data_IF_203425676773
#
_entry.id   IF_203425676773
#
_cell.length_a   1.000
_cell.length_b   1.000
_cell.length_c   1.000
_cell.angle_alpha   90.00
_cell.angle_beta   90.00
_cell.angle_gamma   90.00
#
_symmetry.space_group_name_H-M   'P 1'
#
loop_
_entity.id
_entity.type
_entity.pdbx_description
1 polymer ?
#
# COMPACT_ATOMS: atom_id res chain seq x y z
N UNK A 1 -34.92 41.24 -10.47
CA UNK A 1 -34.29 40.42 -9.70
C UNK A 1 -32.77 40.13 -9.50
N UNK A 2 -31.82 40.37 -9.40
CA UNK A 2 -30.54 40.32 -9.76
C UNK A 2 -29.61 39.42 -9.27
N UNK A 3 -29.33 38.16 -9.30
CA UNK A 3 -27.43 37.59 -9.12
C UNK A 3 -27.39 37.26 -7.94
N UNK A 4 -28.21 37.00 -6.41
CA UNK A 4 -27.83 36.65 -5.30
C UNK A 4 -27.30 35.40 -5.14
N UNK A 5 -28.01 34.10 -6.18
CA UNK A 5 -27.99 32.87 -5.75
C UNK A 5 -26.03 32.55 -6.62
N UNK A 6 -25.43 32.73 -7.06
CA UNK A 6 -24.21 32.77 -7.40
C UNK A 6 -22.91 33.21 -6.63
N UNK A 7 -23.37 34.03 -5.79
CA UNK A 7 -22.35 34.68 -4.66
C UNK A 7 -21.95 34.08 -4.27
N UNK A 8 -23.17 33.49 -3.25
CA UNK A 8 -23.04 32.84 -2.09
C UNK A 8 -22.39 30.97 -2.34
N UNK A 9 -22.75 31.05 -3.48
CA UNK A 9 -21.47 29.61 -4.02
C UNK A 9 -20.01 29.48 -4.19
N UNK A 10 -19.59 30.84 -4.47
CA UNK A 10 -18.35 31.31 -4.76
C UNK A 10 -17.67 31.81 -3.71
N UNK A 11 -18.18 31.95 -2.60
CA UNK A 11 -17.97 32.32 -0.70
C UNK A 11 -17.65 30.85 -0.14
N UNK A 12 -18.91 29.78 -0.30
CA UNK A 12 -18.52 28.44 -0.14
C UNK A 12 -17.28 27.55 -1.12
N UNK A 13 -16.58 28.00 -1.88
CA UNK A 13 -15.61 27.44 -2.53
C UNK A 13 -14.48 28.33 -1.99
N UNK A 14 -14.51 29.31 -2.11
CA UNK A 14 -13.09 30.04 -1.41
C UNK A 14 -12.80 29.70 0.10
N UNK A 15 -14.01 29.37 1.00
CA UNK A 15 -13.52 28.63 2.00
C UNK A 15 -12.98 27.72 2.23
N UNK A 16 -12.93 26.57 1.21
CA UNK A 16 -12.32 25.30 0.95
C UNK A 16 -10.85 25.33 1.04
N UNK A 17 -10.18 26.73 0.43
CA UNK A 17 -8.96 26.53 0.34
C UNK A 17 -7.98 27.34 1.34
N UNK A 18 -8.61 27.51 2.70
CA UNK A 18 -7.53 27.72 3.65
C UNK A 18 -7.31 25.96 4.38
N UNK A 19 -6.66 25.60 3.73
CA UNK A 19 -5.97 24.13 4.12
C UNK A 19 -4.76 24.75 4.34
N UNK A 20 -3.75 25.13 5.63
CA UNK A 20 -1.90 25.78 5.51
C UNK A 20 -1.74 24.38 5.31
N UNK A 21 -0.77 24.77 3.80
CA UNK A 21 0.17 24.42 3.14
C UNK A 21 1.52 24.03 4.38
N UNK A 22 1.53 24.30 5.23
CA UNK A 22 2.68 24.35 6.38
C UNK A 22 2.72 22.73 7.21
N UNK A 23 3.67 21.93 6.93
CA UNK A 23 3.98 20.64 8.10
C UNK A 23 3.30 21.10 9.70
N UNK A 24 2.75 19.97 10.38
CA UNK A 24 1.87 19.91 11.60
C UNK A 24 3.13 19.97 12.69
N UNK A 25 3.30 20.93 13.00
CA UNK A 25 4.45 20.43 14.53
C UNK A 25 3.64 19.98 15.74
N UNK A 26 4.01 18.88 16.46
CA UNK A 26 3.33 18.55 17.69
C UNK A 26 4.16 18.39 18.73
N UNK A 27 4.35 18.80 20.25
CA UNK A 27 4.96 19.10 21.03
C UNK A 27 4.37 18.28 21.90
N UNK A 28 4.96 17.63 22.73
CA UNK A 28 4.89 17.33 24.05
C UNK A 28 5.84 17.56 25.45
N UNK A 29 5.64 18.80 26.17
CA UNK A 29 6.66 19.68 26.65
C UNK A 29 6.75 18.88 28.16
N UNK A 30 7.13 18.65 28.81
CA UNK A 30 7.53 18.08 29.93
C UNK A 30 7.56 19.38 30.92
N UNK A 31 9.52 19.79 30.74
CA UNK A 31 9.83 21.04 31.46
C UNK A 31 9.96 22.11 30.28
N UNK A 32 10.10 23.36 31.34
CA UNK A 32 10.18 24.74 29.99
C UNK A 32 11.11 25.52 31.03
N UNK A 33 12.26 26.17 30.33
CA UNK A 33 13.31 27.16 31.10
C UNK A 33 12.99 28.49 30.70
N UNK A 34 13.70 29.14 31.44
CA UNK A 34 13.82 31.11 30.76
C UNK A 34 14.85 30.93 29.63
N UNK A 35 14.33 31.92 28.69
CA UNK A 35 15.45 32.29 27.63
C UNK A 35 14.84 31.30 26.40
N UNK A 36 14.53 32.01 26.06
CA UNK A 36 14.24 31.64 24.42
C UNK A 36 15.23 31.80 23.43
N UNK A 37 15.69 30.42 23.01
CA UNK A 37 16.71 30.29 22.16
C UNK A 37 16.43 30.16 20.61
N UNK A 38 17.16 30.72 19.93
CA UNK A 38 17.45 31.20 18.41
C UNK A 38 17.17 29.60 17.55
N UNK A 39 16.53 29.12 16.71
CA UNK A 39 16.31 28.10 16.05
C UNK A 39 17.97 27.70 15.69
N UNK A 40 18.61 28.73 15.06
CA UNK A 40 19.69 28.37 14.22
C UNK A 40 20.90 27.82 15.45
N UNK A 41 20.54 28.54 16.92
CA UNK A 41 21.46 28.01 17.61
C UNK A 41 21.17 26.64 18.66
N UNK A 42 20.23 26.23 17.84
CA UNK A 42 19.70 24.33 19.01
C UNK A 42 20.68 23.87 18.38
N UNK A 43 21.60 22.92 19.57
CA UNK A 43 22.50 21.49 19.43
C UNK A 43 21.55 20.51 18.42
N UNK A 44 21.68 20.31 17.24
CA UNK A 44 21.51 19.25 16.83
C UNK A 44 22.23 17.97 16.61
N UNK A 45 20.96 16.98 17.32
CA UNK A 45 21.72 15.72 17.24
C UNK A 45 21.79 14.95 16.38
N UNK A 46 22.24 14.26 15.25
CA UNK A 46 21.54 13.54 14.14
C UNK A 46 21.43 11.89 14.96
N UNK A 47 20.31 11.08 13.66
CA UNK A 47 20.35 9.74 13.70
C UNK A 47 21.42 9.47 14.13
N UNK A 48 21.75 8.14 15.23
CA UNK A 48 22.68 7.50 15.44
C UNK A 48 24.24 8.16 16.03
N UNK A 49 24.19 9.51 16.04
CA UNK A 49 24.94 10.00 17.19
C UNK A 49 24.64 9.65 18.57
N UNK A 50 26.02 9.85 19.43
CA UNK A 50 25.72 10.08 20.72
C UNK A 50 25.22 11.29 21.60
N UNK A 51 24.69 11.34 22.29
CA UNK A 51 23.75 12.73 22.74
C UNK A 51 25.29 12.75 24.33
N UNK A 52 24.94 14.03 24.00
CA UNK A 52 25.75 14.50 25.23
C UNK A 52 25.27 13.96 26.81
N UNK A 53 26.20 13.21 27.67
CA UNK A 53 25.96 12.98 29.10
C UNK A 53 25.10 14.17 29.94
N UNK A 54 24.97 15.08 29.40
CA UNK A 54 24.30 16.37 30.38
C UNK A 54 23.46 16.40 29.82
N UNK A 55 22.76 15.92 29.27
CA UNK A 55 20.99 15.76 28.34
C UNK A 55 19.90 15.21 29.50
N UNK A 56 19.64 16.56 29.31
CA UNK A 56 17.72 16.25 29.87
C UNK A 56 17.01 16.51 28.94
N UNK A 57 16.02 15.45 28.93
CA UNK A 57 15.17 15.28 28.05
C UNK A 57 13.64 16.48 28.64
N UNK A 58 13.24 17.30 28.33
CA UNK A 58 12.14 18.59 28.47
C UNK A 58 11.17 18.29 27.48
N UNK A 59 10.97 17.94 26.25
CA UNK A 59 10.03 17.15 25.69
C UNK A 59 10.06 16.39 24.15
N UNK A 60 8.90 16.19 23.89
CA UNK A 60 9.19 15.57 22.55
C UNK A 60 8.56 16.29 21.45
N UNK A 61 9.35 16.58 20.05
CA UNK A 61 8.57 17.33 19.69
C UNK A 61 8.24 16.21 17.87
N UNK A 62 7.70 16.53 17.11
CA UNK A 62 7.17 15.89 15.99
C UNK A 62 6.87 16.73 14.84
N UNK A 63 7.02 16.68 13.39
CA UNK A 63 6.66 17.68 12.30
C UNK A 63 6.43 16.69 11.36
N UNK A 64 5.06 16.60 11.57
CA UNK A 64 4.34 15.72 9.93
C UNK A 64 3.53 16.58 9.12
N UNK A 65 3.67 15.48 8.48
CA UNK A 65 2.33 15.88 6.49
C UNK A 65 1.14 15.89 7.45
N UNK A 66 0.26 16.88 6.76
CA UNK A 66 -1.22 16.82 6.57
C UNK A 66 -1.70 16.44 5.21
N UNK A 67 -0.88 15.93 4.80
CA UNK A 67 -1.00 15.09 3.39
C UNK A 67 -1.50 16.49 2.28
N UNK A 68 -1.28 17.25 2.58
CA UNK A 68 -1.54 18.88 1.62
C UNK A 68 -0.28 19.59 1.91
N UNK A 69 0.78 19.53 2.30
CA UNK A 69 1.66 20.32 2.97
C UNK A 69 2.64 20.81 1.52
N UNK A 70 3.26 22.14 1.08
CA UNK A 70 4.03 22.24 -0.06
C UNK A 70 5.62 22.49 0.39
N UNK A 71 5.69 22.64 1.54
CA UNK A 71 7.15 23.08 1.55
C UNK A 71 7.70 22.61 3.36
N UNK A 72 7.63 21.37 2.56
CA UNK A 72 8.34 20.53 3.72
C UNK A 72 9.58 19.33 3.22
N UNK A 73 10.59 20.33 2.79
CA UNK A 73 12.14 20.00 3.11
C UNK A 73 12.71 19.38 3.94
N UNK A 74 13.80 18.62 4.26
CA UNK A 74 14.14 18.17 5.16
C UNK A 74 14.96 19.43 6.11
N UNK A 75 15.62 20.89 5.78
CA UNK A 75 16.09 21.94 6.27
C UNK A 75 14.72 22.63 7.41
N UNK A 76 14.27 22.69 6.40
CA UNK A 76 12.13 23.00 6.81
C UNK A 76 11.62 22.77 7.82
N UNK A 77 11.64 21.36 7.57
CA UNK A 77 11.32 20.42 8.86
C UNK A 77 12.20 20.64 10.08
N UNK A 78 13.06 20.36 10.06
CA UNK A 78 14.41 20.57 10.91
C UNK A 78 14.25 21.93 11.72
N UNK A 79 14.32 22.98 10.73
CA UNK A 79 14.41 24.53 11.58
C UNK A 79 12.79 24.37 11.90
N UNK A 80 11.69 23.89 12.13
CA UNK A 80 10.34 24.07 13.03
C UNK A 80 10.45 22.85 14.48
N UNK A 81 11.21 22.05 14.04
CA UNK A 81 11.51 21.28 15.16
C UNK A 81 12.43 22.07 16.43
N UNK A 82 13.80 23.13 15.72
CA UNK A 82 14.22 23.39 16.40
C UNK A 82 13.88 24.48 16.71
N UNK A 83 13.01 25.59 15.90
CA UNK A 83 12.25 26.35 16.75
C UNK A 83 10.83 26.19 17.80
N UNK A 84 10.48 25.08 17.49
CA UNK A 84 9.70 24.30 18.71
C UNK A 84 10.63 24.06 20.05
N UNK A 85 11.85 23.38 19.94
CA UNK A 85 12.47 23.47 20.89
C UNK A 85 12.97 24.58 21.90
N UNK A 86 13.81 25.66 21.00
CA UNK A 86 14.12 27.08 21.54
C UNK A 86 12.93 27.65 22.51
N UNK A 87 11.95 28.06 21.95
CA UNK A 87 11.36 28.31 22.21
C UNK A 87 10.40 27.97 23.75
N UNK A 88 10.71 26.40 24.07
CA UNK A 88 10.68 26.28 25.27
C UNK A 88 12.11 26.22 26.50
N UNK A 89 12.95 27.46 25.81
CA UNK A 89 14.60 26.76 26.44
C UNK A 89 15.34 25.72 26.11
N UNK A 90 15.46 24.76 25.24
CA UNK A 90 15.93 23.57 25.24
C UNK A 90 17.12 24.83 24.26
N UNK A 91 17.87 24.20 24.20
CA UNK A 91 19.53 24.16 23.62
C UNK A 91 20.06 23.14 22.60
N UNK A 92 19.44 21.92 22.97
CA UNK A 92 19.78 20.31 21.88
C UNK A 92 18.04 20.20 21.11
N UNK A 93 18.72 18.97 20.53
CA UNK A 93 17.47 18.71 19.30
C UNK A 93 18.27 17.37 19.37
N UNK A 94 17.58 16.32 19.51
CA UNK A 94 18.19 14.86 18.89
C UNK A 94 17.26 13.89 18.19
N UNK A 95 17.60 13.95 16.98
CA UNK A 95 16.80 13.40 16.10
C UNK A 95 16.65 11.74 16.14
N UNK A 96 15.32 11.25 16.29
CA UNK A 96 15.10 10.15 16.55
C UNK A 96 14.43 9.47 15.66
N UNK A 97 13.89 9.48 14.97
CA UNK A 97 13.28 9.28 13.63
C UNK A 97 12.82 10.16 12.32
N UNK A 98 13.43 9.84 11.24
CA UNK A 98 13.42 10.62 9.12
C UNK A 98 12.51 9.67 9.06
N UNK A 99 11.32 9.92 8.41
CA UNK A 99 10.40 9.44 7.41
C UNK A 99 10.90 10.15 6.12
N UNK A 100 11.27 9.59 4.97
CA UNK A 100 11.53 10.06 3.62
C UNK A 100 10.15 10.43 2.97
N UNK A 101 10.19 11.50 1.82
CA UNK A 101 9.24 11.21 0.70
C UNK A 101 9.57 9.64 0.19
N UNK A 102 8.26 8.97 0.12
CA UNK A 102 7.85 7.77 -0.74
C UNK A 102 6.61 7.97 -1.41
N UNK A 103 6.84 7.39 -2.80
CA UNK A 103 5.89 6.71 -4.00
C UNK A 103 4.29 6.91 -3.28
N UNK A 104 4.21 5.90 -2.17
CA UNK A 104 3.25 5.35 -1.81
C UNK A 104 2.66 5.84 -0.44
N UNK A 105 3.57 6.79 -0.27
CA UNK A 105 2.78 7.76 1.29
C UNK A 105 2.76 9.34 0.67
N UNK A 106 3.63 9.90 2.15
CA UNK A 106 3.70 11.70 2.03
C UNK A 106 4.93 11.77 0.95
N UNK A 107 4.63 12.76 0.57
CA UNK A 107 5.65 13.79 -0.11
C UNK A 107 6.47 14.33 0.88
N UNK A 108 6.17 14.72 1.90
CA UNK A 108 7.14 15.71 2.96
C UNK A 108 8.42 14.76 3.82
N UNK A 109 8.83 15.27 4.34
CA UNK A 109 9.56 14.77 5.05
C UNK A 109 9.40 15.12 6.25
N UNK A 110 8.94 13.74 7.15
CA UNK A 110 9.02 13.57 8.65
C UNK A 110 9.87 13.43 9.35
N UNK A 111 10.07 14.19 10.46
CA UNK A 111 10.96 13.64 11.92
C UNK A 111 9.90 13.76 12.76
N UNK A 112 11.02 13.13 13.95
CA UNK A 112 10.42 12.74 15.40
C UNK A 112 11.90 13.38 16.15
N UNK A 113 12.03 13.67 17.18
CA UNK A 113 12.93 14.27 18.35
C UNK A 113 12.33 14.32 19.71
N UNK A 114 13.68 14.20 20.16
CA UNK A 114 13.75 14.73 21.95
C UNK A 114 14.25 15.99 21.88
N UNK A 115 13.21 17.20 22.60
CA UNK A 115 13.48 18.31 22.68
C UNK A 115 14.45 18.38 24.27
N UNK A 116 15.74 18.80 24.39
CA UNK A 116 17.05 18.59 25.27
C UNK A 116 17.36 19.94 25.68
N UNK A 117 17.62 19.71 27.02
CA UNK A 117 18.52 20.67 27.52
C UNK A 117 19.93 20.46 27.89
N UNK A 118 21.21 21.25 27.29
CA UNK A 118 22.28 20.52 27.53
C UNK A 118 22.84 21.44 28.64
N UNK A 119 23.97 21.41 29.82
CA UNK A 119 24.71 22.25 30.05
C UNK A 119 26.16 21.99 29.69
N UNK A 120 26.54 21.06 28.70
CA UNK A 120 27.80 21.62 28.14
C UNK A 120 27.11 19.80 26.91
N UNK A 121 28.58 19.99 26.60
CA UNK A 121 28.33 19.11 24.65
C UNK A 121 29.23 17.99 24.61
N UNK A 122 29.29 17.30 26.20
CA UNK A 122 30.61 16.64 26.43
C UNK A 122 29.68 14.64 26.02
N UNK A 123 30.91 14.43 25.75
CA UNK A 123 30.15 12.67 25.51
C UNK A 123 31.15 11.87 26.24
N UNK A 124 30.71 11.36 27.55
CA UNK A 124 31.69 10.57 27.93
C UNK A 124 31.41 8.57 27.24
N UNK A 125 32.01 8.12 26.68
CA UNK A 125 31.16 6.88 26.45
C UNK A 125 31.51 5.74 27.51
N UNK A 126 31.94 6.07 28.43
CA UNK A 126 32.43 5.15 29.43
C UNK A 126 31.16 5.13 30.54
N UNK A 127 30.19 6.38 30.61
CA UNK A 127 29.26 6.46 31.43
C UNK A 127 28.06 6.32 30.93
N UNK A 128 27.12 5.41 31.52
CA UNK A 128 25.56 5.45 30.60
C UNK A 128 25.01 6.43 30.49
N UNK A 129 24.39 6.40 29.94
CA UNK A 129 23.36 7.79 29.25
C UNK A 129 22.04 7.55 29.35
N UNK A 130 21.65 7.65 30.27
CA UNK A 130 19.49 7.06 30.13
C UNK A 130 19.16 8.01 28.84
N UNK A 131 19.74 8.88 28.74
CA UNK A 131 18.65 9.84 27.39
C UNK A 131 18.87 8.95 26.19
N UNK A 132 19.99 8.29 25.93
CA UNK A 132 20.68 7.63 24.61
C UNK A 132 20.31 6.19 24.90
N UNK A 133 19.83 5.49 26.09
CA UNK A 133 18.86 4.40 26.16
C UNK A 133 17.62 4.63 26.21
N UNK A 134 16.81 5.71 25.72
CA UNK A 134 15.37 5.80 25.46
C UNK A 134 15.43 5.90 23.79
N UNK A 135 16.55 6.65 23.13
CA UNK A 135 16.53 7.24 21.80
C UNK A 135 16.95 5.37 21.41
N UNK A 136 18.03 4.60 21.78
CA UNK A 136 18.52 3.24 21.41
C UNK A 136 16.94 2.53 20.95
N UNK A 137 16.49 2.81 22.20
CA UNK A 137 15.20 2.13 22.35
C UNK A 137 13.93 2.01 21.50
N UNK A 138 14.03 3.44 21.31
CA UNK A 138 12.60 3.87 19.96
C UNK A 138 12.94 3.80 18.49
N UNK A 139 14.55 3.80 18.26
CA UNK A 139 14.70 3.27 16.98
C UNK A 139 14.37 1.79 17.18
N UNK A 140 14.75 1.07 17.83
CA UNK A 140 14.77 -0.49 18.03
C UNK A 140 13.35 -0.98 17.87
N UNK A 141 12.19 -0.34 18.33
CA UNK A 141 10.71 -0.03 18.37
C UNK A 141 10.66 0.39 16.91
N UNK A 142 10.90 1.72 16.56
CA UNK A 142 10.29 2.02 15.31
C UNK A 142 10.84 0.91 13.53
N UNK A 143 12.31 0.51 14.23
CA UNK A 143 12.76 -0.59 13.00
C UNK A 143 11.74 -1.52 13.10
N UNK A 144 11.15 -2.37 14.46
CA UNK A 144 10.44 -3.45 14.73
C UNK A 144 9.06 -3.41 13.88
N UNK A 145 8.24 -1.92 13.75
CA UNK A 145 7.07 -1.51 13.58
C UNK A 145 7.62 -1.29 12.18
N UNK A 146 8.89 -1.51 11.51
CA UNK A 146 8.77 -1.07 9.99
C UNK A 146 9.45 -2.84 9.27
N UNK A 147 9.61 -3.42 10.14
CA UNK A 147 9.75 -4.78 10.02
C UNK A 147 8.14 -5.78 9.46
N UNK A 148 7.41 -5.17 10.39
CA UNK A 148 5.99 -5.74 10.86
C UNK A 148 5.04 -5.72 10.17
N UNK A 149 5.53 -4.30 9.26
CA UNK A 149 4.52 -3.67 8.19
C UNK A 149 4.98 -4.08 6.82
N UNK A 150 5.77 -5.52 6.65
CA UNK A 150 6.17 -5.91 5.38
C UNK A 150 5.82 -7.13 4.98
N UNK A 151 5.18 -7.01 3.83
CA UNK A 151 4.46 -8.17 3.05
C UNK A 151 5.58 -9.28 3.14
N UNK A 152 5.18 -10.42 3.33
CA UNK A 152 5.74 -11.84 3.23
C UNK A 152 6.60 -11.53 1.86
N UNK A 153 7.85 -12.12 1.67
CA UNK A 153 8.48 -11.89 0.57
C UNK A 153 8.01 -13.07 -0.49
N UNK A 154 7.96 -14.27 -0.27
CA UNK A 154 7.08 -15.23 -1.05
C UNK A 154 5.83 -15.70 -0.72
N UNK A 155 4.47 -15.86 -1.48
CA UNK A 155 3.42 -15.99 -1.27
C UNK A 155 2.62 -17.58 -2.31
N UNK A 156 2.28 -18.71 -1.63
CA UNK A 156 1.87 -19.86 -2.17
C UNK A 156 0.06 -19.08 -1.85
N UNK A 157 -0.41 -18.96 -3.27
CA UNK A 157 -1.80 -18.59 -3.11
C UNK A 157 -2.52 -20.33 -4.13
N UNK A 158 -3.47 -20.70 -3.63
CA UNK A 158 -4.43 -21.69 -3.48
C UNK A 158 -5.92 -21.46 -3.43
N UNK A 159 -6.84 -20.87 -4.57
CA UNK A 159 -8.33 -20.19 -4.26
C UNK A 159 -9.11 -21.01 -4.98
N UNK A 160 -10.01 -21.16 -5.11
CA UNK A 160 -11.56 -22.07 -5.09
C UNK A 160 -12.54 -21.32 -4.48
N UNK A 161 -13.59 -20.48 -5.97
CA UNK A 161 -14.85 -20.25 -5.38
C UNK A 161 -15.45 -20.28 -6.84
N UNK A 162 -16.38 -19.35 -7.56
CA UNK A 162 -17.30 -19.34 -8.54
C UNK A 162 -17.10 -18.05 -9.14
N UNK A 163 -17.21 -18.27 -10.45
CA UNK A 163 -17.30 -17.12 -11.55
C UNK A 163 -18.08 -16.75 -12.03
N UNK A 164 -18.46 -15.72 -13.09
CA UNK A 164 -19.84 -15.14 -13.56
C UNK A 164 -19.09 -14.65 -15.07
N UNK A 165 -19.58 -15.72 -16.08
CA UNK A 165 -19.63 -14.78 -17.68
C UNK A 165 -19.52 -13.64 -17.81
N UNK A 166 -19.48 -12.57 -18.21
CA UNK A 166 -20.23 -11.51 -18.61
C UNK A 166 -20.57 -11.10 -20.26
N UNK A 167 -19.56 -12.03 -20.89
CA UNK A 167 -19.92 -12.13 -22.19
C UNK A 167 -21.00 -13.11 -22.60
N UNK A 168 -21.45 -13.11 -24.03
CA UNK A 168 -22.51 -13.59 -24.36
C UNK A 168 -21.61 -14.96 -25.09
N UNK A 169 -22.08 -16.39 -24.59
CA UNK A 169 -21.97 -17.73 -24.88
C UNK A 169 -23.11 -17.73 -25.80
N UNK A 170 -22.76 -18.81 -26.91
CA UNK A 170 -23.50 -19.20 -27.55
C UNK A 170 -23.48 -20.49 -28.09
N UNK A 171 -24.76 -21.13 -27.77
CA UNK A 171 -24.62 -22.81 -28.46
C UNK A 171 -24.21 -22.91 -29.46
N UNK A 172 -24.40 -24.36 -30.21
CA UNK A 172 -23.36 -24.77 -31.26
C UNK A 172 -24.90 -24.24 -32.29
N UNK A 173 -26.13 -24.37 -31.51
CA UNK A 173 -27.65 -23.79 -32.90
C UNK A 173 -27.99 -22.20 -32.49
N UNK A 174 -26.73 -21.43 -32.04
CA UNK A 174 -26.79 -20.05 -31.75
C UNK A 174 -27.28 -19.49 -30.98
N UNK A 175 -28.03 -20.71 -29.81
CA UNK A 175 -28.78 -19.86 -28.44
C UNK A 175 -27.99 -19.39 -27.69
N UNK A 176 -28.28 -18.00 -26.90
CA UNK A 176 -27.77 -17.24 -25.82
C UNK A 176 -27.83 -18.41 -24.77
N UNK A 177 -27.14 -18.77 -23.99
CA UNK A 177 -27.14 -19.51 -23.25
C UNK A 177 -27.21 -18.65 -21.94
N UNK A 178 -28.57 -18.90 -21.15
CA UNK A 178 -29.20 -18.35 -19.91
C UNK A 178 -28.15 -18.42 -18.59
N UNK A 179 -27.86 -19.45 -18.06
CA UNK A 179 -27.20 -19.59 -17.19
C UNK A 179 -25.66 -19.06 -17.28
N UNK A 180 -24.83 -18.21 -16.88
CA UNK A 180 -23.34 -17.59 -16.91
C UNK A 180 -22.60 -18.27 -16.12
N UNK A 181 -22.47 -18.74 -15.07
CA UNK A 181 -21.88 -19.29 -13.86
C UNK A 181 -21.38 -20.72 -13.76
N UNK A 182 -19.75 -20.44 -13.09
CA UNK A 182 -19.46 -22.18 -13.06
C UNK A 182 -18.13 -21.86 -12.19
N UNK A 183 -18.05 -23.18 -11.60
CA UNK A 183 -16.88 -23.39 -10.72
C UNK A 183 -15.21 -22.64 -11.27
N UNK A 184 -14.44 -22.07 -10.43
CA UNK A 184 -12.98 -21.47 -10.42
C UNK A 184 -12.44 -21.97 -9.64
N UNK A 185 -10.96 -22.23 -9.99
CA UNK A 185 -9.79 -22.36 -9.08
C UNK A 185 -8.44 -22.02 -9.48
N UNK A 186 -7.88 -21.28 -8.60
CA UNK A 186 -6.51 -20.72 -8.84
C UNK A 186 -5.50 -20.79 -8.13
N UNK A 187 -4.26 -21.14 -8.90
CA UNK A 187 -3.39 -21.40 -8.02
C UNK A 187 -2.05 -20.76 -8.75
N UNK A 188 -1.40 -19.68 -7.68
CA UNK A 188 -0.22 -18.95 -7.89
C UNK A 188 0.82 -18.64 -7.38
N UNK A 189 1.91 -18.40 -7.18
CA UNK A 189 3.05 -18.34 -6.96
C UNK A 189 3.58 -16.51 -7.24
N UNK A 190 4.08 -15.69 -5.86
CA UNK A 190 4.11 -14.75 -6.37
C UNK A 190 5.53 -14.22 -5.10
N UNK A 191 6.59 -13.62 -5.69
CA UNK A 191 7.40 -12.99 -4.73
C UNK A 191 7.81 -11.32 -4.73
N UNK A 192 7.78 -11.18 -3.80
CA UNK A 192 7.16 -9.58 -3.10
C UNK A 192 8.84 -8.60 -2.57
N UNK A 193 9.66 -8.15 -3.57
CA UNK A 193 10.35 -7.19 -2.73
C UNK A 193 9.96 -5.85 -1.86
N UNK A 194 11.03 -5.51 -0.85
CA UNK A 194 11.18 -4.35 -0.01
C UNK A 194 10.50 -3.51 -0.89
N UNK A 195 8.97 -3.18 -0.32
CA UNK A 195 8.21 -1.81 -0.99
C UNK A 195 6.92 -2.22 -1.13
N UNK A 196 6.89 -3.51 -1.04
CA UNK A 196 5.16 -4.54 -1.67
C UNK A 196 5.39 -4.62 -3.10
N UNK A 197 5.68 -4.34 -4.06
CA UNK A 197 5.88 -4.75 -5.26
C UNK A 197 6.74 -5.70 -5.38
N UNK A 198 6.26 -6.88 -6.94
CA UNK A 198 6.11 -8.14 -6.80
C UNK A 198 5.84 -8.66 -8.39
N UNK A 199 6.77 -10.07 -8.73
CA UNK A 199 6.43 -10.53 -10.10
C UNK A 199 5.50 -11.64 -9.25
N UNK A 200 5.07 -12.84 -10.14
CA UNK A 200 3.53 -13.93 -9.93
C UNK A 200 3.64 -14.70 -11.15
N UNK A 201 3.36 -15.85 -11.09
CA UNK A 201 2.81 -16.76 -11.96
C UNK A 201 1.66 -17.68 -11.61
N UNK A 202 0.32 -17.05 -12.14
CA UNK A 202 -0.95 -18.26 -11.92
C UNK A 202 -1.61 -18.59 -13.24
N UNK A 203 -2.07 -19.71 -12.60
CA UNK A 203 -2.65 -20.35 -12.97
C UNK A 203 -4.42 -20.67 -12.59
N UNK A 204 -5.50 -20.14 -13.64
CA UNK A 204 -6.99 -20.13 -13.02
C UNK A 204 -7.25 -21.33 -14.49
N UNK A 205 -8.07 -22.20 -13.83
CA UNK A 205 -8.83 -23.46 -14.48
C UNK A 205 -10.46 -22.64 -14.04
N UNK A 206 -11.40 -22.77 -14.98
CA UNK A 206 -13.12 -22.59 -15.01
C UNK A 206 -13.62 -23.86 -15.64
N UNK A 207 -14.82 -24.24 -14.61
CA UNK A 207 -15.19 -25.63 -15.71
C UNK A 207 -16.93 -24.98 -15.16
N UNK A 208 -17.01 -25.35 -16.48
CA UNK A 208 -19.26 -25.07 -16.60
C UNK A 208 -18.88 -26.47 -17.04
N UNK A 209 -20.38 -27.22 -16.58
CA UNK A 209 -21.10 -27.96 -16.62
C UNK A 209 -22.33 -27.64 -17.49
N UNK A 210 -23.00 -28.07 -19.10
CA UNK A 210 -23.82 -28.24 -19.43
C UNK A 210 -24.75 -29.88 -19.81
N UNK A 211 -25.51 -29.43 -20.02
CA UNK A 211 -26.79 -30.64 -20.80
C UNK A 211 -25.91 -31.40 -21.94
N UNK A 212 -25.18 -30.67 -22.50
CA UNK A 212 -24.17 -31.63 -23.79
C UNK A 212 -22.85 -31.32 -23.68
N UNK A 213 -22.15 -31.31 -22.28
CA UNK A 213 -21.03 -31.56 -22.22
C UNK A 213 -20.59 -30.52 -21.14
N UNK A 214 -18.90 -30.65 -20.66
CA UNK A 214 -18.68 -29.70 -20.44
C UNK A 214 -17.49 -28.89 -20.41
N UNK A 215 -17.21 -27.89 -20.40
CA UNK A 215 -16.59 -26.96 -20.75
C UNK A 215 -15.49 -26.32 -20.00
N UNK A 216 -14.23 -26.36 -20.42
CA UNK A 216 -12.79 -26.01 -19.47
C UNK A 216 -12.22 -23.99 -19.95
N UNK A 217 -12.04 -23.76 -19.26
CA UNK A 217 -11.02 -22.61 -19.55
C UNK A 217 -10.19 -22.94 -18.38
N UNK A 218 -8.99 -22.81 -19.08
CA UNK A 218 -7.68 -22.41 -18.02
C UNK A 218 -6.61 -21.40 -19.21
N UNK A 219 -6.52 -20.76 -17.65
CA UNK A 219 -5.18 -18.97 -17.96
C UNK A 219 -4.02 -19.41 -17.41
N UNK A 220 -3.03 -19.29 -18.17
CA UNK A 220 -1.65 -19.14 -17.66
C UNK A 220 -1.37 -18.04 -17.53
N UNK A 221 -0.47 -16.70 -16.91
CA UNK A 221 -0.22 -15.52 -16.88
C UNK A 221 0.73 -15.37 -16.05
N UNK A 222 2.42 -14.14 -16.14
CA UNK A 222 2.91 -13.85 -15.41
C UNK A 222 1.91 -13.05 -15.01
N UNK A 223 2.33 -12.34 -13.21
CA UNK A 223 1.06 -11.36 -12.74
C UNK A 223 2.28 -10.48 -12.17
N UNK A 224 2.40 -8.97 -12.20
CA UNK A 224 2.50 -7.98 -11.77
C UNK A 224 1.79 -8.21 -9.97
N UNK A 225 2.35 -7.63 -9.55
CA UNK A 225 1.76 -7.63 -7.87
C UNK A 225 1.98 -6.55 -7.15
N UNK A 226 1.06 -6.04 -6.51
CA UNK A 226 1.36 -5.52 -5.43
C UNK A 226 0.92 -5.99 -3.97
N UNK A 227 1.20 -5.93 -2.72
CA UNK A 227 0.79 -6.01 -1.58
C UNK A 227 1.11 -5.40 -0.25
N UNK A 228 0.02 -4.77 0.17
CA UNK A 228 -0.13 -3.68 1.25
C UNK A 228 -0.12 -4.09 2.29
N UNK A 229 0.83 -4.28 3.51
CA UNK A 229 0.55 -5.19 4.55
C UNK A 229 0.01 -3.76 5.85
N UNK A 230 -1.19 -4.05 6.46
CA UNK A 230 -1.37 -3.45 7.43
C UNK A 230 -1.95 -4.15 8.81
N UNK A 231 -1.36 -4.26 9.80
CA UNK A 231 -1.37 -5.23 10.96
C UNK A 231 -1.11 -7.03 10.24
N UNK A 232 -2.14 -7.75 10.71
CA UNK A 232 -2.79 -8.58 10.07
C UNK A 232 -3.32 -9.15 8.93
N UNK A 233 -3.60 -7.91 7.90
CA UNK A 233 -4.42 -7.76 6.57
C UNK A 233 -3.38 -7.36 5.60
N UNK A 234 -3.38 -7.81 4.58
CA UNK A 234 -3.01 -7.68 3.37
C UNK A 234 -3.44 -7.05 2.48
N UNK A 235 -3.77 -6.61 1.69
CA UNK A 235 -4.76 -5.87 0.55
C UNK A 235 -3.52 -6.42 -0.93
N UNK A 236 -4.14 -7.09 -1.83
CA UNK A 236 -3.41 -7.42 -2.80
C UNK A 236 -3.82 -6.76 -3.87
N UNK A 237 -3.39 -6.12 -4.99
CA UNK A 237 -3.64 -5.68 -6.43
C UNK A 237 -2.49 -6.98 -7.36
N UNK A 238 -3.23 -7.00 -8.40
CA UNK A 238 -2.91 -7.65 -9.25
C UNK A 238 -2.92 -7.79 -10.69
N UNK A 239 -2.12 -7.43 -11.93
CA UNK A 239 -2.67 -7.60 -13.19
C UNK A 239 -1.38 -8.28 -13.78
N UNK A 240 -2.15 -9.14 -15.19
CA UNK A 240 -1.47 -9.43 -15.83
C UNK A 240 -2.09 -9.78 -17.24
N UNK A 241 -0.72 -10.39 -18.36
CA UNK A 241 -1.35 -11.08 -19.76
C UNK A 241 -0.84 -12.55 -20.02
N UNK A 242 -1.43 -13.20 -20.44
CA UNK A 242 -0.94 -14.56 -20.67
C UNK A 242 -1.75 -15.34 -21.69
N UNK A 243 -1.63 -16.41 -21.53
CA UNK A 243 -2.32 -17.78 -22.60
C UNK A 243 -3.52 -18.00 -22.12
N UNK A 244 -4.77 -18.02 -22.59
CA UNK A 244 -6.17 -18.65 -22.58
C UNK A 244 -6.29 -19.76 -23.67
N UNK A 245 -6.81 -20.76 -22.55
CA UNK A 245 -6.53 -22.05 -23.43
C UNK A 245 -8.17 -22.46 -23.56
N UNK A 246 -8.96 -22.87 -24.26
CA UNK A 246 -10.31 -23.08 -24.11
C UNK A 246 -10.29 -24.49 -25.01
N UNK A 247 -11.01 -25.32 -23.99
CA UNK A 247 -11.68 -26.70 -24.31
C UNK A 247 -12.93 -27.13 -23.94
N UNK A 248 -13.33 -27.95 -25.27
CA UNK A 248 -14.79 -28.10 -25.26
C UNK A 248 -14.64 -29.65 -25.78
N UNK A 249 -15.58 -30.79 -25.44
CA UNK A 249 -15.34 -31.61 -26.64
C UNK A 249 -15.78 -31.55 -27.96
N UNK A 250 -16.09 -30.41 -28.19
CA UNK A 250 -15.94 -30.57 -29.76
C UNK A 250 -14.66 -29.53 -30.51
N UNK A 251 -14.10 -28.71 -29.56
CA UNK A 251 -13.20 -27.74 -29.76
C UNK A 251 -11.99 -27.22 -28.82
N UNK A 252 -10.81 -27.03 -29.53
CA UNK A 252 -9.42 -26.46 -28.67
C UNK A 252 -9.25 -25.52 -29.28
N UNK A 253 -9.38 -24.67 -28.78
CA UNK A 253 -8.74 -22.86 -28.81
C UNK A 253 -7.58 -22.42 -28.06
N UNK A 254 -6.54 -21.76 -28.34
CA UNK A 254 -5.16 -20.71 -27.68
C UNK A 254 -5.71 -19.41 -28.14
N UNK A 255 -5.71 -18.34 -27.10
CA UNK A 255 -5.52 -17.04 -27.45
C UNK A 255 -4.89 -16.26 -26.17
N UNK A 256 -4.91 -14.99 -26.06
CA UNK A 256 -4.21 -14.18 -25.22
C UNK A 256 -5.19 -13.26 -24.08
N UNK A 257 -5.01 -13.48 -22.92
CA UNK A 257 -5.81 -13.03 -21.90
C UNK A 257 -5.26 -11.67 -21.00
N UNK A 258 -6.08 -11.23 -20.55
CA UNK A 258 -5.58 -10.48 -19.38
C UNK A 258 -6.38 -10.53 -18.17
N UNK A 259 -5.54 -10.43 -17.06
CA UNK A 259 -6.51 -10.04 -15.75
C UNK A 259 -6.30 -8.95 -15.07
N UNK A 260 -7.15 -8.75 -13.99
CA UNK A 260 -6.84 -7.91 -13.13
C UNK A 260 -7.50 -8.33 -11.67
N UNK A 261 -6.74 -8.66 -10.40
CA UNK A 261 -6.57 -9.38 -9.46
C UNK A 261 -6.63 -8.27 -8.11
N UNK A 262 -8.69 -8.27 -7.36
CA UNK A 262 -8.09 -7.33 -5.74
C UNK A 262 -7.99 -8.46 -4.98
N UNK A 263 -7.37 -8.36 -4.25
CA UNK A 263 -7.60 -9.85 -3.28
C UNK A 263 -7.18 -8.93 -1.34
N UNK A 264 -8.39 -9.42 -0.40
CA UNK A 264 -7.95 -9.01 0.59
C UNK A 264 -8.04 -10.22 1.47
N UNK A 265 -6.55 -10.67 2.29
CA UNK A 265 -5.69 -11.58 2.73
C UNK A 265 -5.65 -11.20 4.46
N UNK A 266 -5.45 -12.04 5.35
CA UNK A 266 -5.98 -12.38 7.24
C UNK A 266 -4.89 -12.99 6.89
N UNK A 267 -3.46 -12.92 7.79
CA UNK A 267 -2.86 -13.88 8.45
C UNK A 267 -3.27 -14.21 9.61
N UNK A 268 -3.30 -15.68 9.56
CA UNK A 268 -3.44 -16.45 10.74
C UNK A 268 -2.54 -16.97 11.63
N UNK A 269 -1.26 -16.91 10.66
CA UNK A 269 0.21 -17.11 11.55
C UNK A 269 1.14 -16.44 10.73
N UNK A 270 2.31 -16.91 10.62
CA UNK A 270 3.62 -16.51 10.42
C UNK A 270 3.41 -16.61 8.66
N UNK A 271 2.64 -17.84 8.86
CA UNK A 271 3.37 -18.61 7.46
C UNK A 271 1.69 -19.65 7.33
N UNK A 272 0.68 -18.88 7.51
CA UNK A 272 -0.98 -19.42 7.05
C UNK A 272 -1.99 -17.87 6.87
N UNK A 273 -2.08 -17.73 5.93
CA UNK A 273 -3.34 -17.02 5.72
C UNK A 273 -4.10 -17.42 4.67
N UNK A 274 -5.86 -16.46 4.94
CA UNK A 274 -7.04 -16.81 4.56
C UNK A 274 -7.29 -15.62 3.96
N UNK A 275 -7.76 -15.91 2.76
CA UNK A 275 -8.11 -14.45 1.49
C UNK A 275 -9.59 -14.71 0.80
N UNK A 276 -10.05 -13.75 0.60
CA UNK A 276 -10.76 -13.15 -0.21
C UNK A 276 -10.96 -12.71 -1.49
N UNK A 277 -10.72 -13.19 -3.30
CA UNK A 277 -9.76 -12.61 -4.21
C UNK A 277 -10.99 -12.43 -5.30
N UNK A 278 -10.85 -11.23 -5.42
CA UNK A 278 -11.69 -11.09 -7.02
C UNK A 278 -11.23 -10.44 -7.94
N UNK A 279 -11.16 -11.41 -8.86
CA UNK A 279 -10.47 -11.80 -10.08
C UNK A 279 -11.44 -11.67 -11.73
N UNK A 280 -10.83 -10.79 -12.28
CA UNK A 280 -11.44 -10.10 -13.86
C UNK A 280 -10.54 -11.04 -14.39
N UNK A 281 -10.99 -12.02 -15.60
CA UNK A 281 -9.67 -12.32 -16.94
C UNK A 281 -11.42 -12.30 -17.49
N UNK A 282 -10.11 -11.21 -18.70
CA UNK A 282 -10.82 -11.21 -20.23
C UNK A 282 -10.20 -11.92 -21.33
N UNK A 283 -10.28 -12.55 -21.96
CA UNK A 283 -9.64 -13.18 -22.93
C UNK A 283 -10.01 -12.94 -24.60
N UNK A 284 -9.31 -13.30 -25.73
CA UNK A 284 -9.72 -13.17 -27.15
C UNK A 284 -8.76 -14.23 -27.93
N UNK A 285 -9.77 -14.65 -28.88
CA UNK A 285 -9.70 -16.35 -29.26
C UNK A 285 -9.76 -15.53 -30.65
N UNK A 286 -9.09 -16.63 -31.35
CA UNK A 286 -9.29 -16.55 -33.50
C UNK A 286 -10.39 -16.20 -33.56
N UNK A 287 -10.93 -15.65 -34.71
CA UNK A 287 -12.47 -16.19 -35.16
C UNK A 287 -12.38 -17.38 -35.66
N UNK A 288 -13.76 -17.57 -35.75
CA UNK A 288 -14.06 -19.45 -36.20
C UNK A 288 -14.96 -19.05 -37.31
N UNK A 289 -14.14 -19.99 -38.43
CA UNK A 289 -14.88 -19.67 -39.95
C UNK A 289 -16.74 -19.83 -40.15
N UNK A 290 -17.06 -20.54 -38.67
CA UNK A 290 -18.66 -21.10 -38.82
C UNK A 290 -19.35 -20.04 -37.95
N UNK A 291 -18.57 -18.96 -37.29
CA UNK A 291 -19.31 -17.92 -36.53
C UNK A 291 -19.22 -16.63 -37.76
N UNK A 292 -20.74 -16.39 -37.59
CA UNK A 292 -21.13 -14.90 -38.18
C UNK A 292 -20.82 -13.87 -37.04
N UNK A 293 -20.28 -13.39 -37.07
CA UNK A 293 -19.58 -11.90 -35.91
C UNK A 293 -20.40 -10.81 -36.57
N UNK A 294 -20.58 -10.20 -35.88
CA UNK A 294 -20.93 -8.70 -36.41
C UNK A 294 -20.02 -8.14 -36.31
N UNK A 295 -19.62 -6.41 -37.18
CA UNK A 295 -18.53 -5.75 -37.67
C UNK A 295 -17.66 -5.63 -36.17
N UNK A 296 -18.59 -4.89 -34.76
CA UNK A 296 -18.36 -5.03 -33.52
C UNK A 296 -18.38 -6.17 -32.72
N UNK A 297 -18.27 -7.13 -33.22
CA UNK A 297 -18.14 -8.70 -32.09
C UNK A 297 -16.84 -9.23 -32.27
N UNK A 298 -15.95 -9.70 -30.70
CA UNK A 298 -14.80 -10.41 -31.25
C UNK A 298 -15.05 -11.66 -30.48
N UNK A 299 -14.57 -12.93 -30.77
CA UNK A 299 -14.43 -14.06 -29.97
C UNK A 299 -13.45 -13.72 -28.95
N UNK A 300 -14.16 -14.25 -27.66
CA UNK A 300 -13.27 -13.89 -26.64
C UNK A 300 -14.05 -14.21 -25.44
N UNK A 301 -13.94 -14.14 -24.17
CA UNK A 301 -14.60 -14.65 -22.61
C UNK A 301 -14.43 -13.32 -22.04
N UNK A 302 -14.91 -12.62 -21.22
CA UNK A 302 -15.21 -12.00 -20.17
C UNK A 302 -15.80 -12.66 -18.72
N UNK A 303 -14.94 -13.00 -17.65
CA UNK A 303 -15.58 -13.31 -16.58
C UNK A 303 -14.92 -12.35 -15.31
N UNK A 304 -16.23 -12.58 -14.11
CA UNK A 304 -15.22 -11.70 -13.36
C UNK A 304 -16.04 -13.29 -11.72
N UNK A 305 -14.74 -13.21 -10.93
CA UNK A 305 -14.88 -14.31 -10.34
C UNK A 305 -14.85 -13.69 -8.55
N UNK A 306 -15.38 -14.70 -8.07
CA UNK A 306 -15.12 -14.80 -6.32
C UNK A 306 -14.74 -16.05 -5.87
N UNK A 307 -13.56 -15.98 -5.72
CA UNK A 307 -12.64 -16.95 -4.71
C UNK A 307 -12.18 -16.42 -3.18
N UNK A 308 -12.79 -18.07 -2.30
CA UNK A 308 -11.85 -17.90 -1.45
C UNK A 308 -10.90 -18.71 -1.20
N UNK A 309 -9.74 -18.61 -0.98
CA UNK A 309 -8.32 -19.25 -0.78
C UNK A 309 -7.73 -19.14 0.64
N UNK A 310 -6.64 -20.38 0.56
CA UNK A 310 -5.39 -20.10 1.73
C UNK A 310 -4.10 -19.99 0.51
N UNK A 311 -3.35 -19.13 1.83
CA UNK A 311 -2.26 -18.59 1.46
C UNK A 311 -1.05 -18.89 2.17
N UNK A 312 0.27 -19.47 1.61
CA UNK A 312 1.74 -20.21 2.63
C UNK A 312 2.58 -19.09 2.30
N UNK A 313 2.88 -18.12 3.34
CA UNK A 313 3.85 -17.63 3.47
C UNK A 313 5.47 -18.21 4.16
N UNK A 314 6.21 -17.68 3.45
CA UNK A 314 7.63 -18.42 3.81
C UNK A 314 8.70 -17.01 3.26
#
# INVERSE_FOLDING_TARGET
MKNMKKTKLLAATAMLLLTSCSPKVVTNIVRTYPGIIPADSVYVIGLGEKVPNTAETIGRVSVVDRGTSTNCRYDQVLHLAQEATGKIGGNGLAITNHQKPSFWGSSCHQISGLMLRLSDKSVDTLKTNPVQDVIDLDLVIAKDYAESRKAPANTFEASFGYGWVISKIYDINGRALDSKGGVEWKLAYEHVWNGGMGIGLQYAGFKKSFSGGDMMFSYIAPEWVSRTKFDRWILKSGVGVGVFLYHDPFYNAAGFGLHATLGFEYMLSSNWGLSLTLNGIGGSMPKQDWMLLKEDERCGITRFNLLGGLRYYF
#
